data_IF_536631584817
#
_entry.id   IF_536631584817
#
_cell.length_a   1.000
_cell.length_b   1.000
_cell.length_c   1.000
_cell.angle_alpha   90.00
_cell.angle_beta   90.00
_cell.angle_gamma   90.00
#
_symmetry.space_group_name_H-M   'P 1'
#
loop_
_entity.id
_entity.type
_entity.pdbx_description
1 polymer ?
#
# COMPACT_ATOMS: atom_id res chain seq x y z
N UNK A 1 8.07 -22.05 20.85
CA UNK A 1 7.77 -20.73 21.02
C UNK A 1 7.63 -19.99 19.53
N UNK A 2 6.31 -19.13 18.95
CA UNK A 2 5.67 -18.89 17.90
C UNK A 2 6.59 -17.33 17.84
N UNK A 3 7.21 -16.98 17.75
CA UNK A 3 8.03 -15.42 17.90
C UNK A 3 6.79 -14.35 17.54
N UNK A 4 5.51 -13.86 18.50
CA UNK A 4 4.62 -12.81 18.25
C UNK A 4 5.23 -11.51 18.05
N UNK A 5 5.16 -11.57 16.59
CA UNK A 5 5.29 -10.49 15.29
C UNK A 5 4.97 -9.14 15.70
N UNK A 6 5.93 -8.14 16.29
CA UNK A 6 5.45 -7.18 16.86
C UNK A 6 4.58 -6.39 15.59
N UNK A 7 3.40 -5.30 15.97
CA UNK A 7 3.20 -4.70 15.34
C UNK A 7 3.32 -3.45 15.08
N UNK A 8 3.02 -2.60 13.80
CA UNK A 8 3.24 -1.71 13.54
C UNK A 8 2.09 -0.96 12.79
N UNK A 9 1.79 0.64 13.46
CA UNK A 9 0.88 1.17 13.09
C UNK A 9 1.31 1.95 12.24
N UNK A 10 0.95 2.39 10.99
CA UNK A 10 1.33 3.49 10.04
C UNK A 10 -0.05 4.27 9.83
N UNK A 11 -0.45 5.42 9.91
CA UNK A 11 -1.35 6.26 9.14
C UNK A 11 -2.83 5.47 9.64
N UNK A 12 -2.96 4.86 10.85
CA UNK A 12 -4.19 4.16 11.56
C UNK A 12 -4.02 2.58 11.25
N UNK A 13 -3.33 2.13 10.05
CA UNK A 13 -3.15 0.98 9.69
C UNK A 13 -2.22 0.11 10.55
N UNK A 14 -2.97 -0.97 11.31
CA UNK A 14 -2.12 -1.95 12.07
C UNK A 14 -1.40 -3.24 11.23
N UNK A 15 -0.30 -3.25 11.15
CA UNK A 15 0.41 -4.16 10.32
C UNK A 15 1.17 -4.99 10.63
N UNK A 16 1.45 -6.27 10.86
CA UNK A 16 2.17 -7.71 11.33
C UNK A 16 1.24 -8.57 11.90
N UNK A 17 1.77 -9.50 12.76
CA UNK A 17 0.78 -10.36 13.56
C UNK A 17 -0.30 -11.11 12.71
N UNK A 18 -1.60 -11.04 12.81
CA UNK A 18 -2.82 -11.80 12.38
C UNK A 18 -3.26 -10.57 11.14
N UNK A 19 -3.12 -9.75 11.45
CA UNK A 19 -3.94 -8.61 10.24
C UNK A 19 -3.17 -8.67 8.66
N UNK A 20 -4.48 -8.33 8.18
CA UNK A 20 -4.00 -8.75 6.74
C UNK A 20 -2.29 -7.89 5.72
N UNK A 21 -2.40 -8.63 5.02
CA UNK A 21 -1.48 -7.86 4.38
C UNK A 21 -1.76 -6.52 3.50
N UNK A 22 -0.62 -5.59 3.97
CA UNK A 22 -0.28 -4.40 3.37
C UNK A 22 -0.08 -4.18 2.06
N UNK A 23 -0.54 -4.00 1.08
CA UNK A 23 -0.24 -3.43 -0.41
C UNK A 23 0.93 -2.50 -0.68
N UNK A 24 1.76 -2.41 -1.10
CA UNK A 24 3.03 -1.37 -1.79
C UNK A 24 2.70 -1.28 -3.06
N UNK A 25 2.33 -0.54 -3.50
CA UNK A 25 2.01 -0.98 -4.93
C UNK A 25 1.82 0.30 -5.87
N UNK A 26 2.20 0.65 -6.87
CA UNK A 26 2.52 1.82 -8.23
C UNK A 26 3.70 1.89 -8.83
N UNK A 27 3.61 2.33 -9.92
CA UNK A 27 4.45 2.71 -10.91
C UNK A 27 6.09 2.86 -10.27
N UNK A 28 7.41 2.42 -11.35
CA UNK A 28 8.30 2.68 -10.22
C UNK A 28 8.91 4.16 -10.04
N UNK A 29 8.74 5.12 -11.02
CA UNK A 29 8.52 6.72 -11.02
C UNK A 29 7.58 7.35 -11.36
N UNK A 30 7.60 8.23 -10.99
CA UNK A 30 6.59 9.78 -11.17
C UNK A 30 6.76 10.12 -12.45
N UNK A 31 5.70 9.62 -13.35
CA UNK A 31 5.46 10.50 -15.07
C UNK A 31 4.77 11.47 -15.17
N UNK A 32 3.89 11.60 -14.60
CA UNK A 32 3.00 13.00 -14.62
C UNK A 32 2.29 13.23 -13.50
N UNK A 33 1.45 13.97 -13.08
CA UNK A 33 0.55 14.15 -12.58
C UNK A 33 -1.00 13.39 -13.01
N UNK A 34 -0.98 13.00 -13.95
CA UNK A 34 -2.66 12.71 -14.09
C UNK A 34 -2.33 10.89 -14.16
N UNK A 35 -1.55 10.68 -14.73
CA UNK A 35 -0.78 9.24 -14.78
C UNK A 35 -0.36 8.55 -13.28
N UNK A 36 0.03 9.31 -12.32
CA UNK A 36 0.02 8.88 -10.63
C UNK A 36 -0.90 8.99 -10.21
N UNK A 37 -2.09 10.16 -10.57
CA UNK A 37 -3.23 10.31 -9.65
C UNK A 37 -4.10 8.91 -9.94
N UNK A 38 -4.29 9.13 -11.48
CA UNK A 38 -5.48 8.36 -12.10
C UNK A 38 -4.81 6.13 -11.36
N UNK A 39 -3.58 6.16 -11.57
CA UNK A 39 -3.40 4.94 -11.12
C UNK A 39 -3.19 4.36 -10.09
N UNK A 40 -2.82 5.61 -9.24
CA UNK A 40 -3.04 5.25 -7.53
C UNK A 40 -4.89 5.13 -7.20
N UNK A 41 -5.51 5.68 -7.76
CA UNK A 41 -7.10 5.85 -7.05
C UNK A 41 -7.62 4.85 -8.11
N UNK A 42 -6.93 4.00 -9.10
CA UNK A 42 -7.01 2.38 -9.87
C UNK A 42 -6.70 1.60 -8.62
N UNK A 43 -5.53 1.56 -8.44
CA UNK A 43 -5.03 0.53 -7.53
C UNK A 43 -5.73 0.52 -5.62
N UNK A 44 -6.49 1.76 -5.31
CA UNK A 44 -7.09 1.59 -4.35
C UNK A 44 -8.37 1.71 -4.32
N UNK A 45 -8.81 1.16 -5.93
CA UNK A 45 -10.44 0.69 -5.46
C UNK A 45 -10.60 -0.76 -6.11
N UNK A 46 -9.19 -1.38 -6.65
CA UNK A 46 -8.79 -2.67 -6.82
C UNK A 46 -8.81 -3.42 -5.28
N UNK A 47 -7.48 -2.75 -4.51
CA UNK A 47 -7.39 -3.03 -2.99
C UNK A 47 -8.57 -2.82 -2.25
N UNK A 48 -9.45 -2.11 -2.13
CA UNK A 48 -10.68 -1.58 -1.55
C UNK A 48 -11.06 -3.37 -1.24
N UNK A 49 -11.48 -2.98 -3.03
CA UNK A 49 -12.56 -4.58 -3.54
C UNK A 49 -12.61 -5.66 -2.94
N UNK A 50 -10.98 -5.97 -2.72
CA UNK A 50 -10.16 -6.94 -1.82
C UNK A 50 -10.45 -6.90 -0.47
N UNK A 51 -10.40 -6.16 0.41
CA UNK A 51 -10.89 -5.97 1.56
C UNK A 51 -9.18 -5.91 1.95
N UNK A 52 -7.78 -5.46 0.89
CA UNK A 52 -6.53 -5.30 1.06
C UNK A 52 -6.20 -3.70 1.32
N UNK A 53 -5.44 -3.85 2.98
CA UNK A 53 -5.48 -2.47 3.00
C UNK A 53 -4.21 -2.06 2.06
N UNK A 54 -3.92 -0.66 1.81
CA UNK A 54 -3.19 -0.10 0.37
C UNK A 54 -2.17 0.85 0.78
N UNK A 55 -1.35 1.28 0.56
CA UNK A 55 -0.35 2.58 0.21
C UNK A 55 0.59 2.55 -1.14
N UNK A 56 -0.27 3.30 -2.04
CA UNK A 56 0.21 3.81 -3.06
C UNK A 56 1.91 4.12 -3.12
N UNK A 57 2.87 3.83 -4.06
CA UNK A 57 4.08 4.10 -3.86
C UNK A 57 4.58 4.84 -5.10
N UNK A 58 5.86 5.68 -5.35
CA UNK A 58 6.22 5.53 -6.42
C UNK A 58 7.25 7.18 -6.42
N UNK A 59 8.58 6.61 -6.88
CA UNK A 59 9.93 6.96 -6.77
C UNK A 59 9.96 8.44 -7.24
N UNK A 60 10.59 9.52 -6.69
CA UNK A 60 10.90 10.53 -7.87
C UNK A 60 11.31 10.73 -8.25
N UNK A 61 12.60 9.77 -8.21
CA UNK A 61 13.52 9.78 -9.39
C UNK A 61 14.19 8.03 -9.30
N UNK A 62 14.88 7.76 -9.98
CA UNK A 62 15.38 6.33 -10.60
C UNK A 62 16.02 5.35 -9.70
#
# INVERSE_FOLDING_TARGET
>A
MVTLTKEVNIAGIKLGGNNPPLIIAGPCVIESEDVTLHTAQRLKDICGSAGLPFAFKCSYDK
#
